data_IF_313053930305
#
_entry.id   IF_313053930305
#
_cell.length_a   1.000
_cell.length_b   1.000
_cell.length_c   1.000
_cell.angle_alpha   90.00
_cell.angle_beta   90.00
_cell.angle_gamma   90.00
#
_symmetry.space_group_name_H-M   'P 1'
#
loop_
_entity.id
_entity.type
_entity.pdbx_description
1 polymer ?
#
# COMPACT_ATOMS: atom_id res chain seq x y z
N UNK A 1 -12.74 -6.85 8.62
CA UNK A 1 -11.52 -5.90 8.40
C UNK A 1 -11.87 -5.25 6.82
N UNK A 2 -11.33 -4.34 6.93
CA UNK A 2 -11.61 -3.48 5.45
C UNK A 2 -10.61 -2.39 5.26
N UNK A 3 -9.97 -2.03 4.39
CA UNK A 3 -9.34 -0.76 3.78
C UNK A 3 -10.36 -0.15 3.13
N UNK A 4 -10.53 1.08 3.88
CA UNK A 4 -11.31 2.15 3.32
C UNK A 4 -10.76 3.37 1.88
N UNK A 5 -9.07 3.28 2.76
CA UNK A 5 -8.78 4.30 1.82
C UNK A 5 -6.93 4.21 2.06
N UNK A 6 -6.47 5.03 1.18
CA UNK A 6 -4.48 5.14 1.66
C UNK A 6 -4.53 6.45 1.24
N UNK A 7 -4.59 7.59 2.03
CA UNK A 7 -4.12 8.76 2.21
C UNK A 7 -3.01 9.35 2.24
N UNK A 8 -2.58 10.67 2.32
CA UNK A 8 -1.10 10.94 2.38
C UNK A 8 -0.19 10.44 1.75
N UNK A 9 -0.40 10.07 0.80
CA UNK A 9 0.40 9.24 -0.14
C UNK A 9 1.78 9.67 -0.75
N UNK A 10 3.20 9.08 -0.31
CA UNK A 10 4.06 10.61 -0.77
C UNK A 10 5.03 9.69 -1.41
N UNK A 11 5.22 9.79 -2.94
CA UNK A 11 6.53 8.84 -4.21
C UNK A 11 7.77 9.61 -3.75
N UNK A 12 8.84 8.23 -3.07
CA UNK A 12 10.17 8.43 -2.83
C UNK A 12 10.76 9.04 -4.21
N UNK A 13 11.73 9.67 -4.12
CA UNK A 13 12.60 9.84 -5.11
C UNK A 13 14.04 9.16 -5.44
N UNK A 14 14.07 7.98 -5.74
CA UNK A 14 15.00 6.86 -5.69
C UNK A 14 15.57 6.86 -6.94
N UNK A 15 16.72 6.52 -7.65
CA UNK A 15 16.99 6.44 -9.49
C UNK A 15 16.99 4.74 -9.65
N UNK A 16 15.51 4.54 -9.01
CA UNK A 16 15.39 2.90 -9.81
C UNK A 16 14.26 2.70 -10.50
N UNK A 17 14.67 2.71 -12.02
CA UNK A 17 13.54 2.77 -12.88
C UNK A 17 12.50 1.46 -12.95
N UNK A 18 12.42 0.64 -12.34
CA UNK A 18 12.00 -0.53 -12.71
C UNK A 18 11.04 -1.08 -11.07
N UNK A 19 11.11 -0.02 -10.25
CA UNK A 19 10.74 -0.11 -8.57
C UNK A 19 10.23 1.56 -8.36
N UNK A 20 8.47 1.57 -7.85
CA UNK A 20 8.37 2.63 -7.42
C UNK A 20 8.32 2.62 -6.13
N UNK A 21 8.85 3.74 -4.87
CA UNK A 21 8.66 3.31 -3.82
C UNK A 21 7.78 4.75 -3.20
N UNK A 22 6.76 4.17 -2.31
CA UNK A 22 5.88 5.25 -1.57
C UNK A 22 6.04 5.10 0.10
N UNK A 23 5.38 6.16 0.83
CA UNK A 23 4.90 6.25 1.84
C UNK A 23 3.24 6.53 1.92
N UNK A 24 2.67 6.12 3.06
CA UNK A 24 1.42 6.41 3.08
C UNK A 24 0.47 6.13 4.19
N UNK A 25 -0.61 6.43 4.42
CA UNK A 25 -1.31 6.46 5.74
C UNK A 25 -2.82 5.23 4.95
N UNK A 26 -2.69 4.19 5.63
CA UNK A 26 -3.96 3.51 5.25
C UNK A 26 -5.27 3.55 6.41
N UNK A 27 -6.26 3.86 5.38
CA UNK A 27 -7.23 4.25 6.97
C UNK A 27 -7.87 2.44 6.79
N UNK A 28 -8.28 1.83 7.88
CA UNK A 28 -8.32 0.27 8.03
C UNK A 28 -9.92 0.02 9.24
N UNK A 29 -10.62 -0.33 8.63
CA UNK A 29 -11.89 -0.33 9.72
C UNK A 29 -11.82 -2.01 10.06
N UNK A 30 -12.14 -2.19 11.04
CA UNK A 30 -12.32 -3.33 11.79
C UNK A 30 -13.15 -3.36 12.96
N UNK A 31 -14.25 -4.25 13.43
CA UNK A 31 -15.19 -4.08 14.07
C UNK A 31 -15.71 -2.75 14.33
N UNK A 32 -16.02 -1.96 12.83
CA UNK A 32 -16.52 -0.83 12.85
C UNK A 32 -15.90 0.58 13.54
N UNK A 33 -14.39 0.29 13.49
CA UNK A 33 -13.65 1.40 14.26
C UNK A 33 -12.92 1.48 13.68
N UNK A 34 -12.19 2.31 12.65
CA UNK A 34 -11.98 3.11 11.74
C UNK A 34 -9.92 3.55 12.52
N UNK A 35 -9.01 2.61 11.79
CA UNK A 35 -7.90 3.57 12.44
C UNK A 35 -7.17 4.09 11.44
N UNK A 36 -6.24 4.56 11.32
CA UNK A 36 -5.05 5.46 10.99
C UNK A 36 -3.76 4.46 10.78
N UNK A 37 -3.39 3.63 9.69
CA UNK A 37 -1.58 2.86 9.74
C UNK A 37 -0.88 3.37 9.09
N UNK A 38 0.48 3.92 9.79
CA UNK A 38 1.49 4.52 8.73
C UNK A 38 2.18 3.07 7.70
N UNK A 39 2.01 2.87 6.84
CA UNK A 39 2.38 2.23 5.84
C UNK A 39 3.52 2.88 4.63
N UNK A 40 4.53 1.76 4.54
CA UNK A 40 5.53 1.80 3.26
C UNK A 40 5.12 0.78 2.20
N UNK A 41 4.62 0.98 0.85
CA UNK A 41 4.65 0.06 -0.44
C UNK A 41 5.56 0.48 -1.46
N UNK A 42 5.67 -0.45 -2.30
CA UNK A 42 6.88 -0.46 -3.37
C UNK A 42 5.85 -0.96 -4.45
N UNK A 43 5.97 -0.94 -5.48
CA UNK A 43 5.96 -1.61 -6.79
C UNK A 43 6.81 -1.63 -7.72
N UNK A 44 6.84 -2.88 -7.95
CA UNK A 44 8.11 -2.98 -9.08
C UNK A 44 7.37 -4.05 -10.10
N UNK A 45 7.63 -3.28 -10.88
CA UNK A 45 7.71 -3.75 -12.44
C UNK A 45 8.74 -5.24 -12.87
N UNK A 46 8.46 -6.33 -13.03
CA UNK A 46 9.38 -7.07 -13.60
C UNK A 46 9.63 -7.60 -14.88
N UNK A 47 10.98 -8.37 -15.50
CA UNK A 47 11.29 -7.85 -16.45
C UNK A 47 10.11 -8.95 -17.91
N UNK A 48 9.15 -9.88 -16.72
CA UNK A 48 7.70 -9.88 -17.77
C UNK A 48 6.65 -9.35 -17.76
N UNK A 49 6.70 -8.47 -17.25
CA UNK A 49 5.73 -7.05 -17.19
C UNK A 49 4.88 -7.31 -16.08
N UNK A 50 4.91 -8.19 -14.71
CA UNK A 50 3.99 -8.22 -14.05
C UNK A 50 4.46 -7.62 -13.04
N UNK A 51 3.55 -6.77 -12.28
CA UNK A 51 3.85 -6.04 -11.04
C UNK A 51 3.97 -6.76 -9.76
N UNK A 52 4.56 -6.52 -8.84
CA UNK A 52 4.72 -7.05 -7.43
C UNK A 52 4.63 -5.67 -6.80
N UNK A 53 3.71 -6.07 -5.54
CA UNK A 53 3.65 -4.98 -4.55
C UNK A 53 3.75 -5.57 -3.30
N UNK A 54 4.53 -4.74 -2.56
CA UNK A 54 5.49 -5.04 -1.48
C UNK A 54 4.80 -3.98 -0.54
N UNK A 55 4.53 -4.31 0.84
CA UNK A 55 3.93 -3.62 1.85
C UNK A 55 4.27 -3.75 3.05
N UNK A 56 4.95 -2.88 3.73
CA UNK A 56 5.26 -2.88 4.99
C UNK A 56 4.55 -1.88 5.73
N UNK A 57 3.92 -2.35 7.03
CA UNK A 57 3.36 -1.73 7.81
C UNK A 57 3.81 -1.51 9.15
N UNK A 58 4.60 0.15 9.15
CA UNK A 58 5.32 1.07 10.24
C UNK A 58 5.04 0.66 11.66
N UNK A 59 3.47 1.13 11.95
CA UNK A 59 2.61 1.36 12.96
C UNK A 59 2.38 -0.18 13.64
N UNK A 60 2.46 -0.24 15.05
CA UNK A 60 1.92 -1.30 15.55
C UNK A 60 0.89 -1.70 15.74
N UNK A 61 -0.02 -2.95 15.41
CA UNK A 61 -1.39 -2.54 14.99
C UNK A 61 -1.50 -4.18 15.82
N UNK A 62 -3.36 -4.02 16.58
CA UNK A 62 -3.84 -5.96 17.07
C UNK A 62 -4.10 -5.94 15.79
N UNK A 63 -4.32 -6.08 14.61
CA UNK A 63 -4.39 -6.50 13.37
C UNK A 63 -3.56 -7.55 13.20
N UNK A 64 -4.20 -8.61 12.82
CA UNK A 64 -3.81 -10.00 11.94
C UNK A 64 -2.92 -8.98 10.85
N UNK A 65 -1.58 -9.58 10.68
CA UNK A 65 -0.79 -8.93 9.72
C UNK A 65 -0.57 -9.08 8.40
N UNK A 66 -1.34 -10.70 8.05
CA UNK A 66 -1.26 -11.23 7.08
C UNK A 66 -2.38 -10.58 5.94
N UNK A 67 -3.65 -11.44 6.86
CA UNK A 67 -4.65 -10.58 6.12
C UNK A 67 -4.96 -9.03 5.74
N UNK A 68 -4.58 -8.29 6.66
CA UNK A 68 -4.04 -7.17 6.31
C UNK A 68 -3.34 -6.37 5.48
N UNK A 69 -1.80 -6.91 5.56
CA UNK A 69 -1.13 -6.98 4.19
C UNK A 69 -1.66 -7.57 2.86
N UNK A 70 -2.25 -8.86 2.90
CA UNK A 70 -3.25 -8.89 1.51
C UNK A 70 -4.35 -7.52 1.29
N UNK A 71 -4.70 -7.52 1.72
CA UNK A 71 -5.88 -6.47 1.37
C UNK A 71 -5.56 -5.20 0.86
N UNK A 72 -4.21 -4.72 1.59
CA UNK A 72 -3.28 -3.69 1.27
C UNK A 72 -2.67 -3.51 -0.20
N UNK A 73 -2.32 -4.70 -0.33
CA UNK A 73 -1.93 -5.08 -1.48
C UNK A 73 -2.93 -5.23 -2.84
N UNK A 74 -4.01 -5.60 -2.45
CA UNK A 74 -5.07 -5.13 -3.51
C UNK A 74 -5.24 -4.02 -3.70
N UNK A 75 -5.85 -3.11 -2.67
CA UNK A 75 -6.07 -2.05 -2.70
C UNK A 75 -5.24 -1.24 -3.80
N UNK A 76 -3.82 -1.54 -3.07
CA UNK A 76 -2.75 -0.75 -3.85
C UNK A 76 -2.87 -1.27 -5.65
N UNK A 77 -3.26 -2.83 -5.87
CA UNK A 77 -2.73 -2.58 -7.10
C UNK A 77 -4.25 -2.36 -7.93
N UNK A 78 -4.88 -1.96 -7.45
CA UNK A 78 -6.26 -1.13 -7.87
C UNK A 78 -5.96 0.16 -7.83
N UNK A 79 -5.45 0.78 -6.76
CA UNK A 79 -5.27 2.12 -7.19
C UNK A 79 -4.20 2.47 -8.61
N UNK A 80 -3.01 1.44 -8.63
CA UNK A 80 -2.12 2.18 -9.65
C UNK A 80 -3.02 1.75 -11.06
N UNK A 81 -3.79 0.05 -11.13
CA UNK A 81 -4.70 0.14 -12.47
C UNK A 81 -5.34 1.35 -12.76
N UNK A 82 -6.15 2.07 -11.40
CA UNK A 82 -6.93 3.36 -11.66
C UNK A 82 -6.07 4.43 -11.97
N UNK A 83 -4.53 4.43 -12.07
CA UNK A 83 -3.82 5.48 -11.98
C UNK A 83 -3.94 6.60 -10.49
N UNK A 84 -4.61 6.10 -9.18
CA UNK A 84 -4.77 6.72 -8.35
C UNK A 84 -3.53 6.91 -7.40
N UNK A 85 -2.83 6.57 -7.96
CA UNK A 85 -0.76 7.03 -7.08
C UNK A 85 -0.05 8.18 -7.24
N UNK A 86 0.15 8.79 -6.52
CA UNK A 86 1.14 9.57 -6.90
C UNK A 86 2.37 9.78 -7.79
N UNK A 87 2.23 11.10 -8.61
CA UNK A 87 3.49 10.45 -9.81
C UNK A 87 4.93 11.01 -9.32
#
# INVERSE_FOLDING_TARGET
MKVICIKDMIRKDVPIYYRRLYTGVAVVEFNQISSDIRIDFSIEIKPTSEKEVTVTIIDSSDYPLIPLTKLLKQHIAELDDACGLPE
#
